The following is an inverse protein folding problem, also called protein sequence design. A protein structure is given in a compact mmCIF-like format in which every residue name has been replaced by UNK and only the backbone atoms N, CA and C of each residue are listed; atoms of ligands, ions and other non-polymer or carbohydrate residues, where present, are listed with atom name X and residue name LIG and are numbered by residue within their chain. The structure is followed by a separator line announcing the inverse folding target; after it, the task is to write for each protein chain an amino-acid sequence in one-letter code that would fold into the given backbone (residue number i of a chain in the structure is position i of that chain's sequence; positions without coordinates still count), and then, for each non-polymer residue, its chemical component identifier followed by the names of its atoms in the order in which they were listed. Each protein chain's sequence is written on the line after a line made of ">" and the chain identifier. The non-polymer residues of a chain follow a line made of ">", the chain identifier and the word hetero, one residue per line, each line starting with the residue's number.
data_IF_639359609816
#
_entry.id   IF_639359609816
#
_cell.length_a   1.000
_cell.length_b   1.000
_cell.length_c   1.000
_cell.angle_alpha   90.00
_cell.angle_beta   90.00
_cell.angle_gamma   90.00
#
_symmetry.space_group_name_H-M   'P 1'
#
loop_
_entity.id
_entity.type
_entity.pdbx_description
1 polymer ?
#
# COMPACT_ATOMS: atom_id res chain seq x y z
N UNK A 1 17.28 -27.32 24.63
CA UNK A 1 16.01 -27.32 24.85
C UNK A 1 15.77 -26.03 24.53
N UNK A 2 16.33 -24.28 24.97
CA UNK A 2 16.76 -23.30 24.63
C UNK A 2 16.55 -22.72 23.08
N UNK A 3 17.82 -23.41 22.34
CA UNK A 3 17.37 -22.74 20.87
C UNK A 3 16.04 -23.81 20.22
N UNK A 4 15.32 -24.79 20.70
CA UNK A 4 14.30 -24.94 20.06
C UNK A 4 13.25 -24.71 20.29
N UNK A 5 12.95 -24.25 21.48
CA UNK A 5 12.31 -22.90 21.50
C UNK A 5 11.79 -21.42 21.51
N UNK A 6 13.27 -21.01 20.94
CA UNK A 6 13.52 -19.95 20.11
C UNK A 6 12.84 -20.31 18.77
N UNK A 7 13.72 -21.25 18.16
CA UNK A 7 13.17 -21.96 16.82
C UNK A 7 11.46 -21.44 16.43
N UNK A 8 11.03 -22.60 17.32
CA UNK A 8 9.48 -22.56 17.31
C UNK A 8 8.69 -21.11 17.59
N UNK A 9 9.20 -20.03 18.54
CA UNK A 9 8.32 -18.68 18.50
C UNK A 9 9.03 -18.03 17.66
N UNK A 10 9.99 -18.25 17.10
CA UNK A 10 10.46 -17.24 15.42
C UNK A 10 9.44 -17.84 14.65
N UNK A 11 9.23 -19.02 14.39
CA UNK A 11 8.54 -19.89 13.28
C UNK A 11 6.89 -19.27 13.64
N UNK A 12 6.09 -19.16 14.84
CA UNK A 12 4.82 -18.95 15.05
C UNK A 12 4.99 -17.17 14.97
N UNK A 13 5.84 -16.44 15.33
CA UNK A 13 5.65 -15.05 15.10
C UNK A 13 5.88 -15.03 13.58
N UNK A 14 6.29 -15.39 12.69
CA UNK A 14 6.21 -15.34 11.16
C UNK A 14 5.01 -15.72 10.33
N UNK A 15 4.48 -17.24 11.18
CA UNK A 15 3.16 -17.34 10.81
C UNK A 15 1.87 -16.46 10.94
N UNK A 16 2.39 -15.96 12.26
CA UNK A 16 1.31 -14.55 12.77
C UNK A 16 1.68 -13.49 11.93
N UNK A 17 2.84 -12.88 11.77
CA UNK A 17 3.03 -11.85 10.88
C UNK A 17 2.11 -12.08 9.77
N UNK A 18 2.53 -13.63 8.70
CA UNK A 18 1.85 -14.01 7.17
C UNK A 18 0.07 -13.47 7.14
N UNK A 19 -0.32 -14.33 8.94
CA UNK A 19 -1.45 -14.28 9.03
C UNK A 19 -2.36 -12.71 9.20
N UNK A 20 -1.42 -11.94 10.00
CA UNK A 20 -1.88 -10.55 10.09
C UNK A 20 -1.75 -9.86 8.40
N UNK A 21 -0.46 -10.28 7.90
CA UNK A 21 -0.56 -9.29 6.85
C UNK A 21 -1.42 -9.89 5.82
N UNK A 22 -2.02 -11.05 6.03
CA UNK A 22 -3.38 -11.50 5.07
C UNK A 22 -4.35 -10.72 5.35
N UNK A 23 -4.83 -10.47 6.60
CA UNK A 23 -6.15 -10.02 7.42
C UNK A 23 -5.85 -8.46 6.72
N UNK A 24 -5.15 -7.75 6.56
CA UNK A 24 -4.78 -6.04 5.95
C UNK A 24 -5.27 -6.39 4.37
N UNK A 25 -4.07 -7.54 3.80
CA UNK A 25 -4.53 -7.45 2.61
C UNK A 25 -6.37 -7.88 1.93
N UNK A 26 -6.70 -8.94 2.84
CA UNK A 26 -8.10 -8.89 2.58
C UNK A 26 -8.79 -8.35 2.54
N UNK A 27 -8.76 -6.81 3.91
CA UNK A 27 -9.08 -5.76 3.81
C UNK A 27 -9.07 -4.78 3.01
N UNK A 28 -8.14 -4.64 2.39
CA UNK A 28 -7.55 -3.80 1.24
C UNK A 28 -8.28 -4.12 -0.17
N UNK A 29 -8.51 -5.68 -0.43
CA UNK A 29 -9.11 -6.22 -1.64
C UNK A 29 -10.69 -6.15 -1.61
N UNK A 30 -10.95 -5.75 -0.34
CA UNK A 30 -12.49 -5.44 -0.55
C UNK A 30 -13.23 -4.10 -1.25
N UNK A 31 -11.94 -3.08 -1.52
CA UNK A 31 -11.88 -2.09 -1.88
C UNK A 31 -11.77 -2.10 -3.48
N UNK A 32 -11.73 -3.68 -4.16
CA UNK A 32 -11.84 -3.28 -5.46
C UNK A 32 -13.24 -3.41 -6.37
N UNK A 33 -13.83 -4.18 -5.30
CA UNK A 33 -15.50 -3.87 -5.16
C UNK A 33 -16.56 -2.77 -4.45
N UNK A 34 -15.87 -2.47 -3.74
CA UNK A 34 -16.72 -1.93 -2.45
C UNK A 34 -16.09 0.03 -2.64
N UNK A 35 -17.03 1.00 -2.07
CA UNK A 35 -16.49 2.30 -1.65
C UNK A 35 -17.41 2.60 -0.48
N UNK A 36 -17.26 3.66 0.26
CA UNK A 36 -17.41 4.44 1.14
C UNK A 36 -19.03 5.27 0.83
N UNK A 37 -19.70 4.60 1.58
CA UNK A 37 -20.85 5.72 1.51
C UNK A 37 -21.17 6.50 3.22
N UNK A 38 -21.70 7.41 3.20
CA UNK A 38 -22.22 8.25 4.50
C UNK A 38 -23.48 8.48 4.13
N UNK A 39 -24.27 7.54 5.40
CA UNK A 39 -25.54 7.73 5.12
C UNK A 39 -26.59 9.37 5.71
N UNK A 40 -27.58 9.46 5.55
CA UNK A 40 -28.59 10.60 6.28
C UNK A 40 -27.97 10.37 7.32
N UNK A 41 -27.78 9.68 8.16
CA UNK A 41 -27.74 9.83 9.54
C UNK A 41 -26.24 10.14 9.84
N UNK A 42 -25.66 10.42 8.95
CA UNK A 42 -23.95 10.79 9.17
C UNK A 42 -23.01 8.81 9.68
N UNK A 43 -23.93 7.99 9.37
CA UNK A 43 -23.20 6.66 9.39
C UNK A 43 -22.39 6.05 8.47
N UNK A 44 -21.03 5.53 8.68
CA UNK A 44 -20.06 5.61 7.44
C UNK A 44 -20.10 3.95 7.09
N UNK A 45 -20.98 3.58 5.99
CA UNK A 45 -20.91 1.90 5.45
C UNK A 45 -20.27 1.53 4.16
N UNK A 46 -19.72 0.53 3.91
CA UNK A 46 -19.52 0.09 2.47
C UNK A 46 -20.56 -0.17 1.61
N UNK A 47 -20.41 0.23 0.45
CA UNK A 47 -21.86 -0.37 -0.24
C UNK A 47 -20.57 -1.01 -2.08
N UNK A 48 -21.39 -1.90 -2.75
CA UNK A 48 -20.25 -2.40 -3.35
C UNK A 48 -21.00 -1.24 -4.25
N UNK A 49 -19.66 -1.27 -5.20
CA UNK A 49 -19.36 -0.23 -6.18
C UNK A 49 -18.64 -0.66 -7.39
N UNK A 50 -19.01 -0.42 -8.65
CA UNK A 50 -18.13 -0.87 -10.00
C UNK A 50 -17.15 -0.20 -10.22
N UNK A 51 -15.96 -0.34 -10.24
CA UNK A 51 -14.68 0.19 -10.81
C UNK A 51 -14.65 0.49 -11.90
N UNK A 52 -13.56 1.87 -12.86
CA UNK A 52 -14.08 1.92 -13.89
C UNK A 52 -12.55 1.27 -14.89
N UNK A 53 -12.49 1.32 -16.00
CA UNK A 53 -11.72 0.76 -16.63
C UNK A 53 -10.69 1.65 -17.33
N UNK A 54 -9.27 1.41 -17.30
CA UNK A 54 -8.30 2.18 -16.74
C UNK A 54 -8.42 2.59 -18.24
N UNK A 55 -7.95 1.98 -19.14
CA UNK A 55 -8.18 1.93 -20.46
C UNK A 55 -9.10 3.41 -20.72
N UNK A 56 -10.45 3.82 -20.13
CA UNK A 56 -11.12 4.83 -20.35
C UNK A 56 -10.86 6.08 -19.54
N UNK A 57 -9.36 5.96 -19.40
CA UNK A 57 -8.80 7.25 -18.74
C UNK A 57 -7.45 7.54 -19.57
N UNK A 58 -7.29 7.03 -20.27
CA UNK A 58 -5.88 6.53 -21.09
C UNK A 58 -5.98 7.05 -22.13
N UNK A 59 -5.02 7.82 -23.27
CA UNK A 59 -5.47 7.43 -24.90
C UNK A 59 -5.35 6.01 -25.53
N UNK A 60 -6.01 5.66 -26.23
CA UNK A 60 -5.98 4.94 -27.14
C UNK A 60 -4.74 3.69 -27.55
N UNK A 61 -3.50 4.58 -27.12
CA UNK A 61 -2.43 3.94 -27.68
C UNK A 61 -1.71 3.38 -26.09
N UNK A 62 -2.16 3.17 -25.13
CA UNK A 62 -1.93 3.24 -23.83
C UNK A 62 -2.83 2.21 -23.27
N UNK A 63 -3.79 1.48 -24.03
CA UNK A 63 -4.49 0.53 -23.47
C UNK A 63 -4.33 -0.85 -23.12
N UNK A 64 -3.80 -0.98 -21.65
CA UNK A 64 -3.82 -2.36 -21.36
C UNK A 64 -4.66 -3.67 -22.15
N UNK A 65 -4.11 -4.54 -22.69
CA UNK A 65 -5.54 -5.78 -22.89
C UNK A 65 -5.73 -6.25 -22.20
N UNK A 66 -5.41 -6.50 -21.14
CA UNK A 66 -5.83 -6.79 -19.36
C UNK A 66 -7.12 -5.90 -19.52
N UNK A 67 -8.24 -6.43 -19.04
CA UNK A 67 -9.66 -6.14 -18.72
C UNK A 67 -9.50 -5.19 -17.07
N UNK A 68 -8.84 -4.85 -16.64
CA UNK A 68 -8.54 -4.87 -15.41
C UNK A 68 -9.22 -3.72 -14.53
N UNK A 69 -10.35 -3.94 -14.47
CA UNK A 69 -11.25 -2.34 -13.52
C UNK A 69 -10.46 -2.13 -12.09
N UNK A 70 -10.14 -1.21 -12.11
CA UNK A 70 -9.43 0.10 -11.21
C UNK A 70 -10.32 -0.06 -9.78
N UNK A 71 -10.31 0.52 -8.51
CA UNK A 71 -11.09 0.35 -7.14
C UNK A 71 -11.94 1.93 -7.48
N UNK A 72 -13.22 1.07 -7.09
CA UNK A 72 -14.53 2.29 -7.81
C UNK A 72 -13.62 3.70 -7.20
N UNK A 73 -13.94 4.56 -7.64
CA UNK A 73 -13.45 6.29 -6.68
C UNK A 73 -14.30 6.44 -5.66
N UNK A 74 -13.43 7.36 -4.17
CA UNK A 74 -14.23 7.60 -3.52
C UNK A 74 -15.40 8.52 -3.81
N UNK A 75 -16.60 8.66 -3.33
CA UNK A 75 -17.52 9.41 -3.59
C UNK A 75 -17.70 10.63 -2.84
N UNK A 76 -18.19 11.64 -3.60
CA UNK A 76 -17.85 13.11 -3.04
C UNK A 76 -18.15 13.74 -1.81
N UNK A 77 -19.44 12.93 -1.36
CA UNK A 77 -19.89 12.98 0.27
C UNK A 77 -18.98 12.77 0.86
N UNK A 78 -17.89 11.22 1.06
CA UNK A 78 -17.12 11.19 1.70
C UNK A 78 -15.75 11.78 1.37
N UNK A 79 -15.67 12.41 -0.07
CA UNK A 79 -14.15 13.23 0.40
C UNK A 79 -14.56 14.49 0.65
N UNK A 80 -15.40 15.15 0.87
CA UNK A 80 -16.26 16.31 1.70
C UNK A 80 -16.13 16.25 2.98
N UNK A 81 -16.41 15.12 3.65
CA UNK A 81 -16.82 15.03 4.84
C UNK A 81 -15.67 15.07 5.61
N UNK A 82 -15.36 16.29 6.39
CA UNK A 82 -14.49 16.22 7.42
C UNK A 82 -14.34 15.08 8.83
N UNK A 83 -15.40 15.10 9.06
CA UNK A 83 -15.63 13.73 10.21
C UNK A 83 -15.11 12.11 9.28
N UNK A 84 -15.37 11.90 8.06
CA UNK A 84 -14.59 10.76 7.53
C UNK A 84 -13.48 10.98 7.36
N UNK A 85 -12.92 12.13 7.16
CA UNK A 85 -11.54 12.47 6.60
C UNK A 85 -10.57 12.00 8.09
N UNK A 86 -11.25 12.61 9.62
CA UNK A 86 -10.53 12.14 10.15
C UNK A 86 -10.25 10.46 10.61
N UNK A 87 -11.83 10.22 10.34
CA UNK A 87 -11.66 8.41 10.54
C UNK A 87 -10.32 7.97 9.64
N UNK A 88 -10.75 8.13 8.63
CA UNK A 88 -9.62 7.77 7.27
C UNK A 88 -8.41 8.11 7.61
N UNK A 89 -8.08 9.20 8.18
CA UNK A 89 -6.33 9.00 8.71
C UNK A 89 -5.78 7.95 9.64
N UNK A 90 -7.02 7.30 10.06
CA UNK A 90 -6.76 6.62 11.20
C UNK A 90 -6.36 4.98 10.58
N UNK A 91 -7.06 4.97 9.01
CA UNK A 91 -6.70 3.97 8.51
C UNK A 91 -5.75 3.77 8.28
N UNK A 92 -4.90 1.94 8.27
CA UNK A 92 -3.83 1.45 8.35
C UNK A 92 -2.75 2.13 9.28
N UNK A 93 -3.38 2.90 10.41
CA UNK A 93 -2.06 3.72 11.37
C UNK A 93 -1.81 2.25 12.38
N UNK A 94 -0.75 2.76 12.86
CA UNK A 94 -1.06 1.94 14.46
C UNK A 94 -2.04 1.20 14.61
N UNK A 95 -2.76 2.51 15.22
CA UNK A 95 -4.12 2.56 16.14
C UNK A 95 -4.89 1.30 15.35
N UNK A 96 -5.24 1.46 13.88
CA UNK A 96 -6.09 0.95 13.51
C UNK A 96 -5.88 -0.97 13.03
N UNK A 97 -4.08 -0.85 13.05
CA UNK A 97 -3.84 -2.18 13.31
C UNK A 97 -3.65 -3.20 14.94
N UNK A 98 -3.83 -2.26 15.27
CA UNK A 98 -4.44 -2.71 17.02
C UNK A 98 -5.85 -3.05 16.84
N UNK A 99 -6.63 -2.55 16.27
CA UNK A 99 -8.00 -3.17 16.04
C UNK A 99 -8.07 -4.08 15.13
N UNK A 100 -7.02 -3.99 13.90
CA UNK A 100 -7.27 -5.52 13.24
C UNK A 100 -6.92 -6.79 14.13
N UNK A 101 -5.53 -6.81 14.57
CA UNK A 101 -5.01 -7.75 15.77
C UNK A 101 -6.42 -8.00 16.66
N UNK A 102 -7.16 -6.95 17.28
CA UNK A 102 -7.79 -7.18 18.47
C UNK A 102 -9.41 -8.06 17.71
N UNK A 103 -9.34 -7.87 16.49
CA UNK A 103 -10.80 -8.21 15.61
C UNK A 103 -10.33 -9.77 15.12
N UNK A 104 -9.46 -9.82 14.83
CA UNK A 104 -9.20 -11.06 14.16
C UNK A 104 -8.43 -12.21 15.39
N UNK A 105 -7.47 -11.69 15.74
CA UNK A 105 -6.89 -12.82 16.95
C UNK A 105 -6.66 -12.49 18.35
N UNK A 106 -7.42 -11.41 18.71
CA UNK A 106 -8.08 -11.53 20.27
C UNK A 106 -9.20 -12.33 20.71
N UNK A 107 -8.89 -12.85 21.71
CA UNK A 107 -9.43 -13.33 22.45
C UNK A 107 -11.66 -13.56 21.91
N UNK A 108 -11.42 -12.19 22.41
CA UNK A 108 -12.81 -11.39 22.97
C UNK A 108 -13.49 -10.97 21.35
N UNK A 109 -12.21 -10.51 20.37
CA UNK A 109 -12.29 -9.60 19.10
C UNK A 109 -12.46 -7.91 20.08
N UNK A 110 -13.48 -7.14 19.67
CA UNK A 110 -13.64 -5.61 19.81
C UNK A 110 -15.04 -5.51 20.30
N UNK A 111 -14.84 -4.79 21.72
CA UNK A 111 -16.95 -4.32 21.82
C UNK A 111 -17.26 -3.72 21.15
N UNK A 112 -18.52 -3.59 21.24
CA UNK A 112 -19.73 -3.19 21.07
C UNK A 112 -19.40 -1.44 20.58
N UNK A 113 -19.17 -0.84 22.00
CA UNK A 113 -18.39 0.51 21.57
C UNK A 113 -17.68 1.67 21.26
N UNK A 114 -16.22 -0.28 21.46
CA UNK A 114 -15.30 0.57 20.34
C UNK A 114 -15.75 -0.02 18.67
N UNK A 115 -16.58 -0.40 18.33
CA UNK A 115 -16.54 -0.89 17.15
C UNK A 115 -17.25 0.86 16.34
N UNK A 116 -18.18 1.07 17.63
CA UNK A 116 -18.88 2.46 17.08
C UNK A 116 -17.77 3.44 17.20
N UNK A 117 -16.96 3.45 17.87
CA UNK A 117 -15.99 4.47 18.18
C UNK A 117 -15.02 4.28 16.67
N UNK A 118 -14.85 3.78 15.85
CA UNK A 118 -13.72 3.29 15.03
C UNK A 118 -15.13 2.75 13.65
N UNK A 119 -15.83 3.89 13.32
CA UNK A 119 -16.73 3.53 12.09
C UNK A 119 -16.15 2.96 10.69
N UNK A 120 -15.15 2.86 9.95
CA UNK A 120 -14.34 2.62 9.08
C UNK A 120 -14.06 1.30 9.06
N UNK A 121 -13.53 0.77 10.58
CA UNK A 121 -13.12 -0.17 11.08
C UNK A 121 -14.14 -1.43 10.63
N UNK A 122 -15.41 -0.63 11.85
CA UNK A 122 -16.71 -1.55 11.66
C UNK A 122 -17.08 -1.79 10.56
N UNK A 123 -17.38 -0.80 9.67
CA UNK A 123 -17.99 -1.24 8.44
C UNK A 123 -17.24 -2.09 7.41
N UNK A 124 -15.66 -1.91 7.58
CA UNK A 124 -14.82 -3.17 6.75
C UNK A 124 -15.33 -4.22 7.25
N UNK A 125 -15.01 -4.96 8.96
CA UNK A 125 -15.51 -5.93 9.50
C UNK A 125 -16.43 -6.91 9.22
N UNK A 126 -17.79 -5.96 8.94
CA UNK A 126 -19.24 -6.69 8.54
C UNK A 126 -19.15 -7.07 7.23
N UNK A 127 -18.22 -6.85 6.43
CA UNK A 127 -17.89 -7.86 5.20
C UNK A 127 -17.02 -8.63 5.69
N UNK A 128 -15.80 -8.59 6.21
CA UNK A 128 -15.20 -9.72 6.69
C UNK A 128 -14.80 -9.88 8.17
N UNK A 129 -16.08 -11.14 8.81
CA UNK A 129 -15.95 -11.61 9.68
C UNK A 129 -14.86 -12.39 10.34
N UNK A 130 -14.94 -11.89 11.77
CA UNK A 130 -14.00 -12.77 12.12
C UNK A 130 -14.04 -14.34 12.40
N UNK A 131 -12.78 -14.92 11.42
CA UNK A 131 -12.49 -16.30 11.76
C UNK A 131 -11.64 -16.48 12.81
N UNK A 132 -12.33 -17.16 13.74
CA UNK A 132 -12.27 -17.59 15.08
C UNK A 132 -11.02 -18.12 15.19
N UNK A 133 -9.54 -17.22 14.69
CA UNK A 133 -8.44 -18.88 15.07
C UNK A 133 -7.23 -17.87 15.82
N UNK A 134 -7.40 -18.69 16.88
CA UNK A 134 -6.32 -18.50 17.86
C UNK A 134 -4.67 -18.71 17.41
N UNK A 135 -3.73 -17.68 17.62
CA UNK A 135 -2.77 -17.94 17.19
C UNK A 135 -1.63 -18.93 18.60
N UNK A 136 -1.01 -19.45 18.38
CA UNK A 136 -0.60 -20.61 19.50
C UNK A 136 0.98 -19.79 19.97
N UNK A 137 0.95 -18.07 20.03
CA UNK A 137 1.92 -17.13 20.53
C UNK A 137 1.73 -16.22 21.29
N UNK A 138 2.68 -16.37 22.56
CA UNK A 138 2.56 -15.25 23.06
C UNK A 138 1.88 -13.48 22.96
N UNK A 139 1.15 -13.09 23.88
CA UNK A 139 0.73 -11.94 23.36
C UNK A 139 1.73 -10.56 23.33
N UNK A 140 2.98 -11.11 24.10
CA UNK A 140 4.12 -9.90 24.16
C UNK A 140 4.60 -9.94 22.48
N UNK A 141 5.09 -11.07 22.23
CA UNK A 141 5.85 -11.74 20.52
C UNK A 141 4.42 -10.66 19.75
N UNK A 142 3.74 -11.20 19.62
CA UNK A 142 2.25 -10.41 19.48
C UNK A 142 1.98 -9.00 18.82
N UNK A 143 2.08 -8.54 20.09
CA UNK A 143 2.40 -7.16 20.08
C UNK A 143 3.44 -6.26 19.64
N UNK A 144 4.91 -6.95 19.84
CA UNK A 144 5.91 -6.67 18.76
C UNK A 144 5.92 -6.94 17.35
N UNK A 145 5.27 -8.01 17.20
CA UNK A 145 4.99 -7.86 15.68
C UNK A 145 4.12 -7.40 14.92
N UNK A 146 3.27 -6.95 15.63
CA UNK A 146 2.31 -6.03 14.71
C UNK A 146 2.52 -4.42 15.26
N UNK A 147 3.30 -4.22 16.11
CA UNK A 147 4.28 -2.84 16.33
C UNK A 147 4.96 -2.90 15.04
N UNK A 148 6.09 -3.71 14.62
CA UNK A 148 6.75 -3.85 13.52
C UNK A 148 6.31 -3.25 12.16
N UNK A 149 4.95 -4.18 11.79
CA UNK A 149 4.35 -4.19 10.88
C UNK A 149 3.84 -2.45 10.80
N UNK A 150 3.29 -1.81 11.67
CA UNK A 150 2.65 -0.49 11.97
C UNK A 150 3.48 0.28 11.62
N UNK A 151 5.24 0.64 12.21
CA UNK A 151 6.00 1.25 11.60
C UNK A 151 6.57 1.27 10.28
N UNK A 152 6.37 -0.21 9.83
CA UNK A 152 7.02 -0.52 7.87
C UNK A 152 5.60 0.05 7.73
N UNK A 153 4.18 0.05 8.02
CA UNK A 153 3.39 0.74 7.41
C UNK A 153 2.99 2.55 7.63
N UNK A 154 3.53 2.94 8.53
CA UNK A 154 3.40 4.13 8.57
C UNK A 154 4.74 5.34 7.91
N UNK A 155 5.80 4.32 7.52
CA UNK A 155 7.16 4.77 7.57
C UNK A 155 6.93 4.76 5.95
N UNK A 156 6.24 3.84 4.97
CA UNK A 156 5.52 3.90 3.35
C UNK A 156 4.49 5.00 3.71
N UNK A 157 3.40 4.96 4.43
CA UNK A 157 2.02 5.81 4.07
C UNK A 157 2.36 7.52 4.78
N UNK A 158 2.83 7.34 5.68
CA UNK A 158 3.09 8.46 6.83
C UNK A 158 4.04 9.33 6.58
N UNK A 159 5.22 9.21 6.43
CA UNK A 159 6.50 9.66 5.59
C UNK A 159 6.28 10.28 4.19
N UNK A 160 5.15 9.81 3.71
CA UNK A 160 4.99 9.58 2.20
C UNK A 160 6.18 9.81 1.30
N UNK A 161 7.66 9.96 1.95
CA UNK A 161 8.83 10.43 0.75
C UNK A 161 9.15 9.56 -0.22
N UNK A 162 8.83 8.46 0.24
CA UNK A 162 8.97 7.50 -0.85
C UNK A 162 8.05 7.08 -2.04
N UNK A 163 6.44 6.64 -1.42
CA UNK A 163 5.20 7.03 -2.07
C UNK A 163 5.51 7.80 -3.57
N UNK A 164 5.95 9.42 -2.91
CA UNK A 164 5.61 10.61 -3.30
C UNK A 164 6.75 10.72 -4.53
N UNK A 165 7.64 10.40 -3.83
CA UNK A 165 9.50 10.30 -4.76
C UNK A 165 9.45 9.30 -5.62
N UNK A 166 8.47 8.21 -5.73
CA UNK A 166 8.61 6.84 -6.53
C UNK A 166 7.39 7.47 -7.73
N UNK A 167 6.22 8.33 -7.40
CA UNK A 167 4.97 8.34 -8.04
C UNK A 167 5.50 9.61 -8.52
N UNK A 168 6.29 10.63 -8.12
CA UNK A 168 6.38 11.67 -9.20
C UNK A 168 7.45 11.47 -9.73
N UNK A 169 8.24 10.50 -9.99
CA UNK A 169 8.71 10.06 -10.75
C UNK A 169 8.18 9.30 -12.22
N UNK A 170 7.47 8.76 -11.50
CA UNK A 170 6.71 7.40 -12.53
C UNK A 170 5.70 8.50 -13.59
N UNK A 171 4.74 9.52 -12.85
CA UNK A 171 4.30 10.75 -13.66
C UNK A 171 5.26 11.46 -14.37
N UNK A 172 6.47 11.76 -13.95
CA UNK A 172 7.48 12.41 -14.78
C UNK A 172 8.08 11.72 -16.16
N UNK A 173 8.36 10.27 -16.13
CA UNK A 173 8.50 9.33 -16.90
C UNK A 173 7.37 9.74 -17.61
N UNK A 174 6.26 8.72 -17.49
CA UNK A 174 4.75 8.77 -18.28
C UNK A 174 4.89 10.43 -18.85
N UNK A 175 4.99 11.82 -18.42
CA UNK A 175 5.12 13.21 -19.11
C UNK A 175 6.03 13.39 -20.03
N UNK A 176 7.44 12.93 -19.87
CA UNK A 176 8.49 12.78 -20.41
C UNK A 176 8.60 11.92 -21.84
N UNK A 177 8.14 10.89 -22.02
CA UNK A 177 7.78 9.66 -22.72
C UNK A 177 6.44 10.41 -23.60
N UNK A 178 5.52 10.28 -23.04
CA UNK A 178 4.40 11.16 -23.87
C UNK A 178 4.21 12.66 -24.27
N UNK A 179 4.19 13.47 -22.97
CA UNK A 179 3.85 14.58 -23.91
C UNK A 179 4.97 15.68 -24.86
N UNK A 180 6.10 14.90 -24.29
CA UNK A 180 7.61 15.60 -24.97
C UNK A 180 8.61 14.95 -25.50
N UNK A 181 7.96 14.02 -26.14
CA UNK A 181 8.70 12.68 -27.18
C UNK A 181 9.94 13.03 -27.77
N UNK A 182 10.01 14.30 -28.49
CA UNK A 182 10.82 14.97 -29.14
C UNK A 182 12.08 15.29 -28.22
N UNK A 183 11.85 15.71 -26.85
CA UNK A 183 12.69 16.20 -25.78
C UNK A 183 13.16 15.32 -25.10
N UNK A 184 12.78 14.07 -24.80
CA UNK A 184 13.36 12.96 -24.22
C UNK A 184 13.96 12.34 -24.95
N UNK A 185 13.64 12.25 -26.74
CA UNK A 185 14.67 11.51 -27.51
C UNK A 185 16.08 12.21 -27.48
N UNK A 186 16.16 13.61 -27.54
CA UNK A 186 17.24 14.34 -27.85
C UNK A 186 17.84 14.43 -26.45
N UNK A 187 17.39 14.35 -25.36
CA UNK A 187 18.10 14.18 -24.17
C UNK A 187 18.70 12.24 -24.04
N UNK A 188 18.29 11.46 -24.35
CA UNK A 188 18.70 10.26 -24.52
C UNK A 188 19.64 10.30 -25.79
N UNK A 189 19.61 10.82 -27.17
CA UNK A 189 21.04 10.67 -27.78
C UNK A 189 22.07 11.87 -26.64
N UNK A 190 22.05 13.21 -26.21
CA UNK A 190 22.91 13.61 -25.62
C UNK A 190 23.42 12.65 -24.38
N UNK A 191 22.80 11.86 -23.80
CA UNK A 191 23.50 11.09 -22.62
C UNK A 191 24.31 9.87 -23.26
N UNK A 192 23.60 9.48 -24.46
CA UNK A 192 24.53 8.09 -25.20
C UNK A 192 25.72 9.02 -25.80
N UNK A 193 25.99 9.41 -26.26
CA UNK A 193 26.71 10.64 -26.60
C UNK A 193 27.86 11.24 -25.53
N UNK A 194 27.41 11.51 -24.36
CA UNK A 194 28.23 11.34 -23.57
C UNK A 194 28.86 10.78 -22.29
N UNK A 195 28.04 9.18 -22.84
CA UNK A 195 28.94 8.02 -22.51
C UNK A 195 29.88 7.50 -23.45
N UNK A 196 29.80 7.52 -24.85
CA UNK A 196 30.83 7.04 -25.80
C UNK A 196 31.81 8.08 -25.52
N UNK A 197 31.59 9.77 -25.53
CA UNK A 197 32.52 10.46 -24.91
C UNK A 197 33.60 10.52 -24.13
N UNK A 198 32.98 9.76 -22.67
CA UNK A 198 33.44 9.42 -21.80
C UNK A 198 34.75 7.47 -21.91
N UNK A 199 33.96 6.86 -22.63
CA UNK A 199 34.67 5.83 -22.90
C UNK A 199 36.11 5.62 -24.40
N UNK A 200 35.79 6.67 -25.33
CA UNK A 200 36.71 7.06 -25.77
C UNK A 200 37.58 7.69 -25.49
N UNK A 201 37.59 8.92 -24.19
CA UNK A 201 38.38 9.50 -23.27
C UNK A 201 39.20 8.34 -22.34
N UNK A 202 38.79 7.77 -21.66
CA UNK A 202 39.05 6.90 -20.88
C UNK A 202 40.02 5.25 -21.99
N UNK A 203 39.72 5.07 -23.22
CA UNK A 203 40.25 4.38 -24.04
C UNK A 203 41.64 5.13 -24.69
N UNK A 204 41.32 6.62 -24.73
CA UNK A 204 42.90 6.80 -24.75
C UNK A 204 43.37 7.25 -24.52
N UNK A 205 43.03 7.30 -22.91
CA UNK A 205 43.86 7.13 -21.72
C UNK A 205 45.02 6.38 -21.32
N UNK A 206 44.12 4.91 -21.28
CA UNK A 206 44.92 3.98 -21.50
C UNK A 206 45.67 3.58 -22.66
N UNK A 207 45.24 4.02 -23.91
CA UNK A 207 46.41 3.89 -24.46
C UNK A 207 47.53 4.37 -25.02
N UNK A 208 47.54 5.93 -23.89
CA UNK A 208 48.62 6.77 -24.17
C UNK A 208 49.83 6.27 -22.63
N UNK A 209 48.52 4.98 -21.87
CA UNK A 209 49.93 5.03 -20.49
C UNK A 209 50.72 3.53 -20.79
N UNK A 210 50.18 3.00 -22.09
CA UNK A 210 50.90 1.59 -22.42
C UNK A 210 52.34 1.91 -23.71
N UNK A 211 52.77 3.38 -23.78
CA UNK A 211 53.70 3.67 -24.49
C UNK A 211 55.18 4.06 -23.71
N UNK A 212 55.40 3.73 -22.52
CA UNK A 212 56.73 3.80 -22.33
C UNK A 212 57.09 2.74 -21.40
#
# INVERSE_FOLDING_TARGET
>A
MLNATLSRTLEHASEYATSLGLQVLKLLLIFNNSTFNIDKNDSITLVNAQGFHINDLVPEQFHVEEDKQVAPPLPKQCADSKAFSKEAKKLLSFQHMGLIHSTYFGARGIAAQSLKANPIHNALITILPRENVQPDLENFVMKTVVQTYSTNFDNMWNNNKVFTKLFNKLLLVLLRHYLAPNREKKRRKYIEEMKEKRTVSWSSHYATCNID
#
